data_IF_144032329449
#
_entry.id   IF_144032329449
#
_cell.length_a   1.000
_cell.length_b   1.000
_cell.length_c   1.000
_cell.angle_alpha   90.00
_cell.angle_beta   90.00
_cell.angle_gamma   90.00
#
_symmetry.space_group_name_H-M   'P 1'
#
loop_
_entity.id
_entity.type
_entity.pdbx_description
1 polymer ?
#
# COMPACT_ATOMS: atom_id res chain seq x y z
N UNK A 1 -12.51 21.39 -4.47
CA UNK A 1 -11.77 19.94 -4.87
C UNK A 1 -11.87 18.86 -4.13
N UNK A 2 -12.29 17.92 -4.55
CA UNK A 2 -12.41 17.00 -3.62
C UNK A 2 -10.75 16.12 -3.50
N UNK A 3 -10.33 15.75 -2.08
CA UNK A 3 -9.28 16.21 -1.70
C UNK A 3 -9.27 14.03 -2.17
N UNK A 4 -7.80 13.80 -2.60
CA UNK A 4 -7.38 12.55 -3.35
C UNK A 4 -6.94 11.53 -2.18
N UNK A 5 -7.13 10.01 -2.02
CA UNK A 5 -6.48 9.18 -1.18
C UNK A 5 -5.97 8.15 -2.29
N UNK A 6 -4.61 7.55 -1.82
CA UNK A 6 -4.07 6.59 -2.59
C UNK A 6 -3.55 5.30 -1.90
N UNK A 7 -4.58 4.50 -1.85
CA UNK A 7 -4.47 3.03 -1.63
C UNK A 7 -3.29 2.15 -2.05
N UNK A 8 -2.35 1.71 -1.78
CA UNK A 8 -1.73 0.29 -2.12
C UNK A 8 -1.59 -1.02 -1.42
N UNK A 9 -1.92 -1.64 -2.45
CA UNK A 9 -2.31 -2.97 -2.10
C UNK A 9 -2.00 -3.73 -3.14
N UNK A 10 -1.92 -4.95 -3.39
CA UNK A 10 -1.72 -6.19 -4.42
C UNK A 10 -0.98 -7.98 -4.08
N UNK A 11 -1.25 -8.11 -5.28
CA UNK A 11 -0.78 -9.77 -5.19
C UNK A 11 -2.33 -10.83 -4.37
N UNK A 12 -2.19 -10.59 -3.55
CA UNK A 12 -3.19 -11.39 -3.00
C UNK A 12 -4.98 -10.64 -2.36
N UNK A 13 -6.05 -11.84 -2.20
CA UNK A 13 -6.90 -11.13 -1.05
C UNK A 13 -6.71 -10.61 -0.13
N UNK A 14 -5.65 -11.17 0.86
CA UNK A 14 -5.46 -10.52 2.17
C UNK A 14 -4.73 -9.33 2.28
N UNK A 15 -4.34 -9.01 0.99
CA UNK A 15 -4.53 -7.26 1.21
C UNK A 15 -5.09 -6.50 0.39
N UNK A 16 -5.97 -7.05 -0.74
CA UNK A 16 -6.73 -5.94 -1.39
C UNK A 16 -8.08 -6.49 -1.32
N UNK A 17 -8.74 -7.23 -0.22
CA UNK A 17 -10.19 -7.52 0.16
C UNK A 17 -10.19 -6.16 1.04
N UNK A 18 -9.39 -5.98 2.33
CA UNK A 18 -9.14 -4.98 3.22
C UNK A 18 -9.01 -3.90 3.11
N UNK A 19 -8.13 -3.40 2.00
CA UNK A 19 -7.87 -2.45 1.13
C UNK A 19 -9.33 -1.90 0.34
N UNK A 20 -9.84 -2.49 0.01
CA UNK A 20 -11.67 -2.30 -0.88
C UNK A 20 -12.42 -2.14 0.34
N UNK A 21 -12.19 -2.47 1.27
CA UNK A 21 -13.30 -2.23 2.16
C UNK A 21 -13.16 -0.78 2.73
N UNK A 22 -11.73 0.03 3.09
CA UNK A 22 -11.57 1.31 3.42
C UNK A 22 -11.60 1.99 2.35
N UNK A 23 -11.34 1.64 0.63
CA UNK A 23 -11.63 2.47 0.11
C UNK A 23 -13.30 3.13 0.05
N UNK A 24 -14.08 2.16 -0.12
CA UNK A 24 -15.41 2.36 0.10
C UNK A 24 -15.79 3.20 1.32
N UNK A 25 -15.33 2.89 2.59
CA UNK A 25 -15.45 4.26 3.57
C UNK A 25 -14.39 5.23 2.91
N UNK A 26 -13.43 5.65 2.46
CA UNK A 26 -13.14 6.85 1.87
C UNK A 26 -14.08 7.37 0.87
N UNK A 27 -14.83 7.03 0.04
CA UNK A 27 -15.45 7.73 -0.84
C UNK A 27 -17.37 7.88 -0.41
N UNK A 28 -17.73 6.96 0.98
CA UNK A 28 -18.44 7.58 1.82
C UNK A 28 -18.34 8.95 2.21
N UNK A 29 -16.93 8.99 2.25
CA UNK A 29 -16.62 10.72 3.69
C UNK A 29 -16.28 11.33 2.29
N UNK A 30 -16.31 11.17 1.06
CA UNK A 30 -16.14 12.14 -0.29
C UNK A 30 -14.92 12.40 -0.74
N UNK A 31 -13.82 11.72 -0.14
CA UNK A 31 -12.68 11.65 -1.06
C UNK A 31 -12.86 11.35 -1.96
N UNK A 32 -11.76 11.28 -3.46
CA UNK A 32 -11.22 10.51 -4.61
C UNK A 32 -10.64 9.28 -4.20
N UNK A 33 -10.65 8.38 -4.26
CA UNK A 33 -9.87 7.35 -4.17
C UNK A 33 -9.10 6.41 -5.15
N UNK A 34 -7.54 6.27 -5.08
CA UNK A 34 -6.81 6.10 -6.26
C UNK A 34 -5.90 4.87 -5.77
N UNK A 35 -5.85 4.12 -6.16
CA UNK A 35 -5.27 2.80 -6.44
C UNK A 35 -3.62 2.55 -6.98
N UNK A 36 -2.71 2.05 -6.20
CA UNK A 36 -1.59 1.58 -6.61
C UNK A 36 -1.14 0.13 -6.63
N UNK A 37 -0.89 -0.63 -7.59
CA UNK A 37 -0.74 -2.02 -7.58
C UNK A 37 -0.06 -2.47 -8.36
N UNK A 38 0.13 -3.33 -8.93
CA UNK A 38 1.01 -4.74 -10.23
C UNK A 38 0.39 -5.12 -10.83
N UNK A 39 0.69 -5.04 -11.95
CA UNK A 39 0.08 -5.85 -12.80
C UNK A 39 -0.04 -7.61 -13.26
N UNK A 40 0.10 -7.99 -12.16
CA UNK A 40 0.20 -9.69 -11.99
C UNK A 40 -0.74 -9.96 -10.80
N UNK A 41 -1.27 -9.15 -9.72
CA UNK A 41 -2.16 -9.44 -8.66
C UNK A 41 -3.42 -9.38 -9.25
N UNK A 42 -4.53 -10.20 -8.13
CA UNK A 42 -5.80 -10.31 -8.74
C UNK A 42 -6.35 -8.60 -8.59
N UNK A 43 -5.56 -7.20 -8.36
CA UNK A 43 -5.72 -6.41 -7.65
C UNK A 43 -6.34 -5.37 -9.38
N UNK A 44 -6.33 -6.35 -10.86
CA UNK A 44 -5.90 -5.92 -11.40
C UNK A 44 -7.47 -6.37 -12.25
N UNK A 45 -8.28 -7.20 -11.40
CA UNK A 45 -9.79 -7.40 -11.93
C UNK A 45 -10.50 -7.06 -11.19
N UNK A 46 -10.13 -6.80 -9.90
CA UNK A 46 -11.32 -6.37 -8.51
C UNK A 46 -11.41 -5.06 -8.03
N UNK A 47 -10.17 -4.12 -8.78
CA UNK A 47 -10.16 -2.50 -8.28
C UNK A 47 -11.02 -2.26 -9.50
N UNK A 48 -10.65 -1.72 -11.10
CA UNK A 48 -11.47 -1.93 -11.80
C UNK A 48 -12.99 -1.91 -11.87
N UNK A 49 -13.43 -3.39 -11.55
CA UNK A 49 -14.81 -3.63 -11.13
C UNK A 49 -15.17 -2.64 -9.99
N UNK A 50 -14.21 -2.26 -9.06
CA UNK A 50 -14.34 -1.17 -7.55
C UNK A 50 -15.21 0.41 -8.29
N UNK A 51 -14.99 0.01 -9.81
CA UNK A 51 -14.89 1.91 -9.92
C UNK A 51 -13.83 2.22 -10.17
N UNK A 52 -12.85 2.37 -8.91
CA UNK A 52 -11.19 2.56 -8.56
C UNK A 52 -10.20 2.63 -10.07
N UNK A 53 -9.92 4.00 -10.12
CA UNK A 53 -8.62 4.10 -11.39
C UNK A 53 -7.43 3.78 -10.42
N UNK A 54 -6.89 2.25 -11.21
CA UNK A 54 -5.47 1.86 -11.12
C UNK A 54 -4.00 2.33 -11.55
N UNK A 55 -3.96 2.79 -11.15
CA UNK A 55 -1.83 2.66 -11.41
C UNK A 55 -0.85 1.67 -11.30
N UNK A 56 -0.79 1.42 -12.30
CA UNK A 56 0.52 0.06 -12.44
C UNK A 56 2.10 0.54 -12.19
N UNK A 57 2.47 -0.01 -11.13
CA UNK A 57 3.90 0.02 -11.07
C UNK A 57 5.01 -1.51 -11.43
N UNK A 58 6.08 -1.42 -12.01
CA UNK A 58 6.64 -2.60 -11.87
C UNK A 58 7.62 -3.22 -10.98
N UNK A 59 7.15 -3.98 -9.85
CA UNK A 59 7.58 -4.46 -8.95
C UNK A 59 7.77 -5.57 -8.65
N UNK A 60 8.30 -6.34 -8.51
CA UNK A 60 7.88 -8.03 -8.21
C UNK A 60 8.42 -8.65 -7.00
N UNK A 61 8.56 -9.23 -6.10
CA UNK A 61 9.31 -9.50 -5.24
C UNK A 61 10.27 -10.60 -5.27
N UNK A 62 11.22 -10.76 -4.26
CA UNK A 62 13.13 -10.65 -4.55
C UNK A 62 12.75 -12.34 -3.88
N UNK A 63 12.20 -12.46 -2.58
CA UNK A 63 12.30 -13.76 -2.36
C UNK A 63 12.04 -15.14 -3.08
N UNK A 64 13.34 -16.29 -3.20
CA UNK A 64 12.90 -17.16 -3.84
C UNK A 64 14.03 -16.97 -5.21
N UNK A 65 14.06 -15.87 -5.37
CA UNK A 65 14.42 -15.85 -6.87
C UNK A 65 16.31 -16.02 -6.79
N UNK A 66 16.78 -16.18 -8.26
CA UNK A 66 18.05 -16.62 -7.78
C UNK A 66 19.41 -15.41 -7.97
N UNK A 67 20.93 -15.59 -7.84
CA UNK A 67 21.33 -14.30 -7.73
C UNK A 67 21.45 -13.39 -8.60
N UNK A 68 21.21 -13.69 -10.24
CA UNK A 68 21.42 -12.73 -11.09
C UNK A 68 20.00 -11.49 -11.61
N UNK A 69 18.42 -12.02 -10.50
CA UNK A 69 17.54 -11.21 -10.20
C UNK A 69 17.86 -10.56 -8.60
N UNK A 70 18.51 -11.02 -7.97
CA UNK A 70 19.28 -10.13 -6.95
C UNK A 70 19.69 -9.13 -7.47
N UNK A 71 20.84 -9.25 -8.61
CA UNK A 71 21.99 -8.55 -9.13
C UNK A 71 21.14 -6.95 -9.86
N UNK A 72 19.94 -7.41 -10.19
CA UNK A 72 19.26 -6.34 -11.07
C UNK A 72 17.97 -5.88 -10.17
N UNK A 73 17.98 -6.66 -8.51
CA UNK A 73 17.07 -5.81 -7.82
C UNK A 73 17.41 -4.59 -7.72
N UNK A 74 18.10 -3.61 -7.96
CA UNK A 74 18.51 -1.98 -7.34
C UNK A 74 17.91 -1.02 -8.27
N UNK A 75 17.97 -2.07 -9.82
CA UNK A 75 17.71 -1.25 -10.20
C UNK A 75 15.98 -1.43 -11.00
N UNK A 76 15.63 -2.19 -10.54
CA UNK A 76 14.03 -2.27 -10.35
C UNK A 76 13.16 -1.89 -9.84
N UNK A 77 13.85 -1.62 -8.12
CA UNK A 77 13.25 -1.19 -6.80
C UNK A 77 13.04 0.70 -7.49
N UNK A 78 14.45 1.19 -8.15
CA UNK A 78 14.45 2.28 -8.29
C UNK A 78 13.58 3.01 -9.30
N UNK A 79 13.70 2.21 -10.00
CA UNK A 79 12.48 1.86 -11.13
C UNK A 79 10.63 2.49 -10.98
N UNK A 80 10.89 1.03 -10.11
CA UNK A 80 9.42 0.99 -9.19
C UNK A 80 8.99 2.50 -8.62
N UNK A 81 10.11 2.72 -7.73
CA UNK A 81 9.90 3.95 -7.06
C UNK A 81 9.87 5.26 -7.52
N UNK A 82 10.58 5.50 -8.89
CA UNK A 82 10.56 6.57 -9.77
C UNK A 82 8.97 6.49 -10.26
N UNK A 83 8.36 4.99 -10.73
CA UNK A 83 6.99 5.06 -11.23
C UNK A 83 5.48 5.70 -10.35
N UNK A 84 6.56 5.21 -8.71
CA UNK A 84 5.41 5.47 -7.61
C UNK A 84 5.53 7.16 -7.36
N UNK A 85 6.57 7.19 -7.53
CA UNK A 85 7.00 8.37 -7.55
C UNK A 85 6.29 9.81 -8.33
N UNK A 86 6.26 9.03 -10.18
CA UNK A 86 5.46 9.92 -11.05
C UNK A 86 3.60 9.67 -10.07
N UNK A 87 3.13 8.86 -9.77
CA UNK A 87 1.71 9.16 -9.39
C UNK A 87 1.69 9.53 -8.04
N UNK A 88 2.21 9.76 -7.51
CA UNK A 88 2.12 10.50 -6.16
C UNK A 88 1.90 11.59 -6.68
N UNK A 89 2.59 12.11 -7.25
CA UNK A 89 3.05 13.50 -7.94
C UNK A 89 2.05 14.03 -9.15
N UNK A 90 1.07 13.40 -9.59
CA UNK A 90 -0.03 13.38 -10.25
C UNK A 90 -1.10 13.67 -9.80
N UNK A 91 -1.38 12.21 -9.10
CA UNK A 91 -2.74 12.23 -7.84
C UNK A 91 -2.75 13.19 -7.00
N UNK A 92 -1.43 13.57 -6.07
CA UNK A 92 -1.16 14.67 -5.55
C UNK A 92 -1.95 14.38 -4.00
N UNK A 93 -2.37 12.81 -3.38
CA UNK A 93 -2.74 12.56 -1.85
C UNK A 93 -2.67 13.35 -1.33
N UNK A 94 -3.97 13.25 -0.28
CA UNK A 94 -3.55 14.11 0.89
C UNK A 94 -3.15 13.01 2.39
N UNK A 95 -3.64 11.60 1.84
CA UNK A 95 -2.50 11.01 2.62
C UNK A 95 -2.71 9.38 1.60
N UNK A 96 -1.72 8.50 2.14
CA UNK A 96 -1.30 7.41 1.33
C UNK A 96 -1.53 6.10 2.56
N UNK A 97 -2.31 5.43 1.79
CA UNK A 97 -2.57 3.39 3.08
C UNK A 97 -2.05 2.79 2.30
N UNK A 98 -1.05 2.13 2.97
CA UNK A 98 -0.33 0.41 2.41
C UNK A 98 -1.17 -0.53 3.53
N UNK A 99 -1.72 -1.09 2.45
CA UNK A 99 -1.87 -2.44 2.77
C UNK A 99 -1.08 -4.04 2.96
N UNK A 100 -0.10 -3.69 2.09
CA UNK A 100 0.91 -4.73 2.00
C UNK A 100 1.27 -5.14 0.43
N UNK A 101 1.93 -5.77 0.23
CA UNK A 101 2.65 -6.58 -0.80
C UNK A 101 3.62 -5.40 -1.85
N UNK A 102 4.41 -5.80 -2.75
CA UNK A 102 5.23 -5.62 -2.99
C UNK A 102 5.06 -4.38 -3.68
N UNK A 103 3.77 -3.73 -4.10
CA UNK A 103 3.85 -2.76 -4.44
C UNK A 103 3.96 -1.33 -3.01
N UNK A 104 3.74 -1.73 -1.79
CA UNK A 104 3.40 -0.85 -0.81
C UNK A 104 5.18 -0.01 -0.71
N UNK A 105 6.15 -1.12 -0.92
CA UNK A 105 7.94 -0.47 -0.70
C UNK A 105 8.11 0.92 -1.18
N UNK A 106 7.89 0.60 -2.88
CA UNK A 106 8.30 1.50 -3.21
C UNK A 106 7.38 2.73 -2.91
N UNK A 107 6.04 2.33 -3.11
CA UNK A 107 5.00 3.19 -3.01
C UNK A 107 5.05 4.08 -1.52
N UNK A 108 5.32 3.54 -0.58
CA UNK A 108 5.00 4.33 1.00
C UNK A 108 6.83 4.88 0.94
N UNK A 109 7.86 4.85 0.21
CA UNK A 109 8.98 5.62 0.13
C UNK A 109 8.85 6.49 -0.67
N UNK A 110 7.98 6.67 -1.98
CA UNK A 110 7.62 7.61 -2.54
C UNK A 110 6.92 9.05 -1.98
N UNK A 111 5.45 8.12 -1.30
CA UNK A 111 4.78 8.64 -0.20
C UNK A 111 6.08 9.77 0.68
N UNK A 112 6.60 8.94 1.49
CA UNK A 112 7.39 9.82 2.59
C UNK A 112 8.74 11.35 1.34
N UNK A 113 8.80 10.63 0.28
CA UNK A 113 9.73 11.74 0.18
C UNK A 113 9.29 12.76 -0.94
N UNK A 114 7.65 12.85 -0.73
CA UNK A 114 6.98 13.43 -1.44
C UNK A 114 6.00 15.07 -0.28
N UNK A 115 6.80 14.06 1.05
CA UNK A 115 5.79 14.79 1.93
C UNK A 115 4.74 14.54 2.50
N UNK A 116 3.74 13.45 1.91
CA UNK A 116 2.36 12.90 2.10
C UNK A 116 2.51 12.38 3.18
N UNK A 117 1.54 12.05 4.16
CA UNK A 117 1.57 11.34 5.44
C UNK A 117 1.17 9.53 4.60
N UNK A 118 1.89 8.66 5.45
CA UNK A 118 1.72 7.68 4.88
C UNK A 118 0.97 6.84 6.65
N UNK A 119 0.31 5.96 5.66
CA UNK A 119 -0.44 5.08 6.90
C UNK A 119 -0.12 3.70 6.87
N UNK A 120 -0.16 2.63 7.30
CA UNK A 120 0.22 1.28 7.24
C UNK A 120 -0.83 0.35 7.89
N UNK A 121 -1.47 -0.54 7.20
CA UNK A 121 -2.02 -1.40 7.90
C UNK A 121 -1.42 -2.97 8.25
N UNK A 122 -1.38 -3.96 8.75
CA UNK A 122 -1.15 -5.24 8.80
C UNK A 122 -2.17 -6.17 9.13
N UNK A 123 -2.32 -6.85 8.43
CA UNK A 123 -3.39 -7.77 8.47
C UNK A 123 -3.29 -9.11 9.05
N UNK A 124 -1.63 -9.50 9.13
CA UNK A 124 -0.80 -10.84 9.64
C UNK A 124 -0.77 -10.77 11.45
N UNK A 125 -0.73 -11.38 12.18
CA UNK A 125 -0.24 -11.39 13.53
C UNK A 125 1.43 -11.19 13.03
N UNK A 126 2.29 -11.45 12.33
CA UNK A 126 3.31 -11.56 11.82
C UNK A 126 3.95 -10.09 11.21
N UNK A 127 4.42 -9.02 11.13
CA UNK A 127 4.39 -7.91 10.30
C UNK A 127 5.32 -8.59 8.96
N UNK A 128 5.04 -8.43 7.77
CA UNK A 128 5.54 -8.23 6.46
C UNK A 128 6.46 -7.70 6.28
N UNK A 129 7.84 -8.19 5.54
CA UNK A 129 9.00 -6.70 5.23
C UNK A 129 8.67 -5.55 4.91
N UNK A 130 7.74 -5.41 3.49
CA UNK A 130 7.04 -4.19 3.22
C UNK A 130 6.79 -3.27 4.20
N UNK A 131 5.51 -3.68 5.05
CA UNK A 131 5.21 -2.67 5.92
C UNK A 131 6.06 -2.82 7.47
N UNK A 132 6.86 -3.73 8.23
CA UNK A 132 8.03 -3.07 8.71
C UNK A 132 9.06 -2.31 8.39
N UNK A 133 9.60 -2.44 7.67
CA UNK A 133 10.44 -1.00 7.10
C UNK A 133 9.74 0.26 6.86
N UNK A 134 8.35 0.06 6.62
CA UNK A 134 7.74 1.57 6.40
C UNK A 134 7.37 1.83 7.69
N UNK A 135 6.98 1.24 9.06
CA UNK A 135 7.02 1.44 10.49
C UNK A 135 7.58 2.83 10.85
N UNK A 136 8.58 2.62 10.82
CA UNK A 136 9.98 3.98 11.30
C UNK A 136 9.37 5.01 10.90
N UNK A 137 8.86 5.60 9.33
CA UNK A 137 8.70 6.84 8.84
C UNK A 137 7.29 6.90 8.48
N UNK A 138 6.29 6.02 8.73
CA UNK A 138 4.78 6.11 8.51
C UNK A 138 3.84 7.10 9.71
N UNK A 139 3.06 7.69 9.75
CA UNK A 139 2.17 8.70 10.55
C UNK A 139 1.55 7.75 11.39
N UNK A 140 0.85 6.52 11.06
CA UNK A 140 0.12 6.12 11.67
C UNK A 140 0.58 3.98 11.29
N UNK A 141 0.49 3.48 12.30
CA UNK A 141 1.08 1.96 12.10
C UNK A 141 -0.25 1.47 12.69
N UNK A 142 -1.44 0.77 11.68
CA UNK A 142 -2.50 0.37 11.84
C UNK A 142 -2.47 -1.48 12.29
N UNK A 143 -2.61 -2.42 13.05
CA UNK A 143 -2.75 -3.80 13.57
C UNK A 143 -3.77 -4.46 13.55
N UNK A 144 -4.48 -5.85 12.66
CA UNK A 144 -5.58 -6.76 13.08
C UNK A 144 -5.16 -7.53 14.76
N UNK A 145 -3.79 -7.98 14.60
CA UNK A 145 -3.47 -8.27 15.79
C UNK A 145 -2.48 -7.81 16.61
N UNK A 146 -2.99 -7.40 18.43
CA UNK A 146 -2.17 -6.92 19.49
C UNK A 146 -0.66 -7.57 19.35
N UNK A 147 0.37 -6.38 18.98
CA UNK A 147 1.53 -6.86 19.88
C UNK A 147 2.56 -7.16 18.06
N UNK A 148 1.94 -7.00 16.95
CA UNK A 148 1.94 -7.08 15.82
C UNK A 148 3.39 -5.92 15.33
N UNK A 149 3.26 -4.95 15.82
CA UNK A 149 4.43 -4.66 15.70
C UNK A 149 4.57 -3.45 17.24
N UNK A 150 5.70 -3.61 17.63
CA UNK A 150 6.39 -2.72 18.78
C UNK A 150 5.58 -1.41 19.28
N UNK A 151 5.74 -1.38 20.59
CA UNK A 151 5.29 -0.37 21.05
C UNK A 151 5.12 0.78 20.99
N UNK A 152 4.19 1.92 20.48
CA UNK A 152 4.87 3.12 19.48
C UNK A 152 3.73 4.29 19.61
N UNK A 153 3.38 5.43 20.22
CA UNK A 153 2.31 6.28 20.18
C UNK A 153 1.71 6.22 18.68
N UNK A 154 2.07 5.78 17.82
CA UNK A 154 1.84 5.88 16.14
C UNK A 154 1.07 4.54 15.85
N UNK A 155 1.08 3.32 17.00
CA UNK A 155 0.67 2.41 16.52
C UNK A 155 -0.94 1.89 17.62
N UNK A 156 -1.54 1.36 16.64
CA UNK A 156 -3.09 1.10 16.46
C UNK A 156 -4.40 0.08 16.26
N UNK A 157 -4.10 -0.69 17.04
CA UNK A 157 -4.91 -2.20 17.20
C UNK A 157 -6.49 -1.87 16.55
N UNK A 158 -6.85 -1.77 15.56
CA UNK A 158 -7.75 -2.08 14.64
C UNK A 158 -8.53 -3.05 14.32
N UNK A 159 -7.86 -4.10 14.47
CA UNK A 159 -8.20 -5.41 13.65
C UNK A 159 -8.50 -5.21 12.24
N UNK A 160 -9.08 -6.48 11.26
CA UNK A 160 -9.30 -6.16 9.98
C UNK A 160 -10.58 -5.52 9.73
N UNK A 161 -10.07 -4.90 8.80
CA UNK A 161 -11.07 -3.81 7.73
C UNK A 161 -11.98 -5.03 7.09
N UNK A 162 -13.51 -5.27 7.60
CA UNK A 162 -14.39 -6.21 6.76
C UNK A 162 -15.21 -5.45 5.88
N UNK A 163 -15.84 -6.38 4.71
CA UNK A 163 -16.91 -6.02 4.21
C UNK A 163 -17.96 -6.18 5.30
N UNK A 164 -19.18 -4.83 4.91
CA UNK A 164 -20.71 -4.90 5.82
C UNK A 164 -21.72 -5.70 5.22
N UNK A 165 -21.54 -7.08 4.45
CA UNK A 165 -21.88 -7.67 3.64
C UNK A 165 -22.57 -8.61 5.11
#
# INVERSE_FOLDING_TARGET
>A
MDANVLIMAGGTGGHVFPALACAREFQARGYKVHWLGTPRGIENELVPQAGLTLHLINVTGLRGKGRLSLLKAPFMLLKALMQARKVVREVKPVCVVGFGGYVTGPGGLAAKLAGVPLIIHEQNAVAGTANRSLASFASRVCEAFPNTFADSSKRRTTGNPVRVE
#
